data_IF_384014264975
#
_entry.id   IF_384014264975
#
_cell.length_a   1.000
_cell.length_b   1.000
_cell.length_c   1.000
_cell.angle_alpha   90.00
_cell.angle_beta   90.00
_cell.angle_gamma   90.00
#
_symmetry.space_group_name_H-M   'P 1'
#
loop_
_entity.id
_entity.type
_entity.pdbx_description
1 polymer ?
#
# COMPACT_ATOMS: atom_id res chain seq x y z
N UNK A 1 -6.83 -7.82 -10.60
CA UNK A 1 -5.84 -6.71 -9.67
C UNK A 1 -4.93 -5.74 -10.84
N UNK A 2 -5.32 -4.53 -10.45
CA UNK A 2 -4.67 -3.66 -10.74
C UNK A 2 -3.53 -3.06 -10.62
N UNK A 3 -2.44 -2.51 -11.70
CA UNK A 3 -0.76 -3.46 -11.30
C UNK A 3 -0.47 -1.65 -11.94
N UNK A 4 -1.20 -0.77 -11.59
CA UNK A 4 -0.25 0.38 -12.41
C UNK A 4 -0.12 1.39 -11.35
N UNK A 5 1.15 1.48 -10.69
CA UNK A 5 1.71 1.99 -9.41
C UNK A 5 2.60 3.03 -9.73
N UNK A 6 2.15 3.68 -11.29
CA UNK A 6 3.50 4.62 -11.75
C UNK A 6 2.59 6.25 -12.03
N UNK A 7 1.36 6.20 -11.19
CA UNK A 7 1.00 7.24 -9.90
C UNK A 7 0.25 8.22 -10.75
N UNK A 8 -0.53 8.14 -12.22
CA UNK A 8 -1.25 8.71 -13.21
C UNK A 8 -3.03 8.46 -12.89
N UNK A 9 -2.92 7.09 -12.48
CA UNK A 9 -4.45 6.27 -12.54
C UNK A 9 -4.32 6.07 -11.28
N UNK A 10 -3.42 5.54 -10.05
CA UNK A 10 -3.79 5.95 -8.29
C UNK A 10 -4.10 7.10 -7.88
N UNK A 11 -4.03 7.95 -8.02
CA UNK A 11 -4.04 9.38 -7.96
C UNK A 11 -5.07 9.95 -8.32
N UNK A 12 -5.97 9.22 -9.07
CA UNK A 12 -7.52 9.68 -9.66
C UNK A 12 -8.23 8.81 -9.26
N UNK A 13 -7.87 7.78 -8.55
CA UNK A 13 -8.62 6.28 -8.41
C UNK A 13 -9.46 7.06 -6.77
N UNK A 14 -10.62 6.99 -6.87
CA UNK A 14 -11.34 6.98 -5.92
C UNK A 14 -12.13 5.68 -5.63
N UNK A 15 -11.98 5.35 -4.53
CA UNK A 15 -12.35 3.78 -3.85
C UNK A 15 -13.76 3.88 -3.09
N UNK A 16 -14.90 3.40 -3.46
CA UNK A 16 -16.02 3.43 -2.44
C UNK A 16 -16.69 2.01 -2.48
N UNK A 17 -16.47 1.88 -0.80
CA UNK A 17 -16.50 0.22 -0.40
C UNK A 17 -17.99 0.16 -0.45
N UNK A 18 -18.66 -0.72 -1.13
CA UNK A 18 -20.16 -1.27 -0.82
C UNK A 18 -20.07 -2.48 -0.04
N UNK A 19 -19.85 -2.65 1.17
CA UNK A 19 -20.03 -4.34 1.90
C UNK A 19 -20.90 -4.71 2.10
N UNK A 20 -22.17 -3.97 2.20
CA UNK A 20 -23.30 -4.89 2.36
C UNK A 20 -24.08 -5.30 1.18
N UNK A 21 -23.94 -6.60 1.37
CA UNK A 21 -24.63 -7.89 0.84
C UNK A 21 -26.21 -7.67 0.92
N UNK A 22 -26.97 -7.76 -0.37
CA UNK A 22 -28.41 -7.12 -0.32
C UNK A 22 -28.71 -8.76 -0.16
N UNK A 23 -29.79 -9.61 0.69
CA UNK A 23 -30.50 -10.95 0.92
C UNK A 23 -31.14 -11.03 -0.64
N UNK A 24 -31.01 -12.51 -1.26
CA UNK A 24 -31.59 -12.91 -2.41
C UNK A 24 -33.19 -12.56 -2.49
N UNK A 25 -33.98 -12.51 -1.02
CA UNK A 25 -35.47 -12.51 -0.76
C UNK A 25 -35.40 -10.83 -0.42
N UNK A 26 -34.32 -10.13 -0.81
CA UNK A 26 -34.68 -8.54 -0.74
C UNK A 26 -34.24 -7.74 -2.19
N UNK A 27 -33.55 -8.82 -3.00
CA UNK A 27 -33.08 -8.11 -4.39
C UNK A 27 -34.24 -8.01 -5.11
N UNK A 28 -34.48 -6.34 -5.21
CA UNK A 28 -35.46 -5.81 -6.71
C UNK A 28 -35.11 -6.23 -8.14
N UNK A 29 -35.73 -7.10 -8.32
CA UNK A 29 -35.70 -7.49 -10.03
C UNK A 29 -35.57 -6.40 -11.06
N UNK A 30 -36.59 -5.24 -10.59
CA UNK A 30 -37.03 -4.10 -11.65
C UNK A 30 -36.02 -2.43 -11.14
N UNK A 31 -34.98 -3.34 -10.03
CA UNK A 31 -33.68 -2.00 -9.89
C UNK A 31 -33.48 -1.03 -10.65
N UNK A 32 -32.54 -1.83 -11.44
CA UNK A 32 -32.31 -0.97 -13.23
C UNK A 32 -33.26 -0.34 -14.02
N UNK A 33 -34.60 -0.38 -14.32
CA UNK A 33 -35.80 -0.06 -14.53
C UNK A 33 -35.92 1.14 -13.52
N UNK A 34 -36.16 0.95 -12.24
CA UNK A 34 -36.45 1.90 -11.57
C UNK A 34 -35.57 3.32 -11.29
N UNK A 35 -34.61 2.93 -11.43
CA UNK A 35 -33.16 4.01 -11.41
C UNK A 35 -33.09 4.76 -12.77
N UNK A 36 -32.97 3.82 -13.69
CA UNK A 36 -33.27 4.42 -15.04
C UNK A 36 -34.09 5.49 -15.20
N UNK A 37 -35.68 5.72 -14.60
CA UNK A 37 -37.06 6.23 -14.79
C UNK A 37 -36.29 7.74 -13.65
N UNK A 38 -35.82 7.70 -12.97
CA UNK A 38 -35.06 8.71 -11.81
C UNK A 38 -33.83 9.18 -12.34
N UNK A 39 -33.41 8.93 -13.17
CA UNK A 39 -31.87 9.15 -13.52
C UNK A 39 -31.96 10.32 -13.51
N UNK A 40 -32.67 11.19 -14.59
CA UNK A 40 -32.64 12.68 -14.31
C UNK A 40 -32.35 13.46 -13.49
N UNK A 41 -33.12 13.03 -12.15
CA UNK A 41 -33.58 13.79 -11.24
C UNK A 41 -32.68 13.72 -10.14
N UNK A 42 -31.95 12.18 -10.14
CA UNK A 42 -30.81 11.86 -9.73
C UNK A 42 -29.30 12.74 -10.09
N UNK A 43 -29.59 12.35 -11.26
CA UNK A 43 -28.35 13.89 -11.75
C UNK A 43 -28.31 15.19 -11.48
N UNK A 44 -29.94 15.77 -11.82
CA UNK A 44 -29.94 17.48 -11.26
C UNK A 44 -29.74 17.58 -9.96
N UNK A 45 -30.34 16.49 -8.89
CA UNK A 45 -29.76 16.52 -7.46
C UNK A 45 -28.17 16.65 -7.12
N UNK A 46 -27.58 15.85 -7.89
CA UNK A 46 -25.87 16.07 -8.01
C UNK A 46 -25.74 17.08 -8.05
N UNK A 47 -25.67 17.44 -9.49
CA UNK A 47 -25.16 18.44 -10.21
C UNK A 47 -25.58 19.73 -9.11
N UNK A 48 -26.63 19.81 -8.54
CA UNK A 48 -27.46 21.04 -7.28
C UNK A 48 -26.42 20.84 -6.31
N UNK A 49 -26.05 19.41 -5.77
CA UNK A 49 -25.29 19.51 -4.32
C UNK A 49 -24.11 19.33 -4.27
N UNK A 50 -23.25 19.48 -5.59
CA UNK A 50 -21.86 19.31 -5.81
C UNK A 50 -21.45 20.55 -6.71
N UNK A 51 -22.47 21.79 -6.70
CA UNK A 51 -22.25 22.78 -7.67
C UNK A 51 -21.31 24.21 -7.47
N UNK A 52 -20.86 23.65 -6.09
CA UNK A 52 -19.53 24.12 -5.54
C UNK A 52 -18.28 22.86 -6.32
N UNK A 53 -17.32 23.33 -7.13
CA UNK A 53 -16.16 22.56 -7.26
C UNK A 53 -15.37 22.09 -6.54
N UNK A 54 -14.79 22.99 -5.66
CA UNK A 54 -13.89 23.09 -4.81
C UNK A 54 -14.24 22.22 -3.72
N UNK A 55 -15.51 22.62 -3.13
CA UNK A 55 -16.36 21.27 -2.13
C UNK A 55 -16.41 20.06 -2.67
N UNK A 56 -16.40 19.82 -4.16
CA UNK A 56 -16.27 18.31 -4.41
C UNK A 56 -14.94 17.82 -4.76
N UNK A 57 -14.08 18.71 -5.08
CA UNK A 57 -12.81 17.67 -5.14
C UNK A 57 -12.17 17.72 -3.49
N UNK A 58 -12.90 18.59 -2.93
CA UNK A 58 -11.87 18.06 -1.01
C UNK A 58 -12.84 16.91 -0.69
N UNK A 59 -14.13 16.73 -1.00
CA UNK A 59 -14.72 15.55 -0.64
C UNK A 59 -14.41 13.99 -1.52
N UNK A 60 -14.03 14.42 -2.41
CA UNK A 60 -13.26 13.47 -3.40
C UNK A 60 -12.11 13.17 -2.75
N UNK A 61 -10.84 14.01 -2.78
CA UNK A 61 -9.77 14.10 -2.09
C UNK A 61 -9.42 13.25 -0.62
N UNK A 62 -10.75 14.02 0.46
CA UNK A 62 -10.98 12.91 1.55
C UNK A 62 -11.05 11.48 1.57
N UNK A 63 -11.97 10.94 0.55
CA UNK A 63 -12.44 9.99 0.27
C UNK A 63 -11.26 8.96 -0.11
N UNK A 64 -10.31 9.45 -1.02
CA UNK A 64 -9.36 8.99 -1.26
C UNK A 64 -8.30 8.87 -0.77
N UNK A 65 -8.52 9.78 0.66
CA UNK A 65 -7.52 9.59 1.85
C UNK A 65 -7.88 8.08 2.42
N UNK A 66 -9.37 8.35 2.59
CA UNK A 66 -9.85 7.10 3.97
C UNK A 66 -9.17 6.00 4.39
N UNK A 67 -9.26 5.70 5.56
CA UNK A 67 -9.13 4.57 5.98
C UNK A 67 -9.29 3.29 5.40
N UNK A 68 -10.90 3.69 4.86
CA UNK A 68 -10.99 2.41 4.38
C UNK A 68 -10.68 2.11 3.02
N UNK A 69 -10.20 3.39 2.11
CA UNK A 69 -9.47 3.46 0.70
C UNK A 69 -8.27 2.79 1.13
N UNK A 70 -7.64 2.88 2.03
CA UNK A 70 -6.07 2.29 2.11
C UNK A 70 -6.04 0.82 3.05
N UNK A 71 -7.35 0.07 3.52
CA UNK A 71 -7.58 -1.22 3.57
C UNK A 71 -7.91 -1.99 2.59
N UNK A 72 -8.29 -1.27 1.47
CA UNK A 72 -8.99 -1.78 0.39
C UNK A 72 -7.74 -2.11 -0.79
N UNK A 73 -6.53 -0.73 -0.65
CA UNK A 73 -5.06 -0.86 -1.26
C UNK A 73 -4.54 -1.93 -0.55
N UNK A 74 -4.45 -2.29 0.57
CA UNK A 74 -3.36 -3.43 1.55
C UNK A 74 -3.93 -4.23 1.05
N UNK A 75 -5.00 -4.30 0.86
CA UNK A 75 -5.95 -6.19 0.83
C UNK A 75 -4.86 -6.35 -1.19
N UNK A 76 -5.06 -5.25 -1.72
CA UNK A 76 -4.64 -5.76 -3.05
C UNK A 76 -3.21 -5.49 -4.10
N UNK A 77 -2.38 -4.57 -2.80
CA UNK A 77 -0.52 -4.40 -3.13
C UNK A 77 -0.03 -4.88 -1.65
N UNK A 78 0.82 -5.81 -2.17
CA UNK A 78 1.42 -6.42 -0.68
C UNK A 78 2.38 -5.31 -0.66
N UNK A 79 3.16 -4.59 -1.58
CA UNK A 79 3.75 -2.84 -1.32
C UNK A 79 2.94 -2.28 -0.61
N UNK A 80 2.29 -2.16 -0.80
CA UNK A 80 1.22 -0.95 0.56
C UNK A 80 1.06 -1.48 1.73
N UNK A 81 0.77 -2.59 1.73
CA UNK A 81 0.53 -3.12 2.89
C UNK A 81 1.96 -3.30 3.44
N UNK A 82 3.10 -3.78 3.10
CA UNK A 82 4.34 -3.71 3.33
C UNK A 82 4.87 -2.36 4.24
N UNK A 83 4.62 -1.55 3.60
CA UNK A 83 4.94 -0.02 3.49
C UNK A 83 3.59 0.34 5.07
N UNK A 84 3.39 -0.05 4.84
CA UNK A 84 2.22 -0.21 6.75
C UNK A 84 3.01 -0.03 7.60
N UNK A 85 3.76 -1.23 7.74
CA UNK A 85 5.41 -1.78 8.98
C UNK A 85 6.61 -0.60 8.79
N UNK A 86 6.38 0.39 8.09
CA UNK A 86 7.39 1.56 7.95
C UNK A 86 7.41 2.48 8.69
N UNK A 87 8.52 3.35 9.16
CA UNK A 87 8.51 4.60 9.76
C UNK A 87 8.80 5.30 8.87
N UNK A 88 8.86 6.68 8.71
CA UNK A 88 10.28 7.42 8.36
C UNK A 88 10.89 8.50 9.12
N UNK A 89 11.88 8.39 8.68
CA UNK A 89 13.30 9.57 9.50
C UNK A 89 13.61 10.74 8.18
N UNK A 90 13.71 12.00 9.11
CA UNK A 90 14.29 13.70 8.19
C UNK A 90 15.18 12.86 7.69
N UNK A 91 16.38 12.19 7.98
CA UNK A 91 17.52 11.94 7.15
C UNK A 91 17.57 9.91 6.79
N UNK A 92 17.93 10.22 5.88
CA UNK A 92 18.37 8.84 4.83
C UNK A 92 19.74 8.33 5.76
N UNK A 93 19.27 8.04 7.22
CA UNK A 93 19.71 7.18 8.18
C UNK A 93 19.44 5.69 8.95
N UNK A 94 18.10 5.44 7.81
CA UNK A 94 17.59 4.34 8.18
C UNK A 94 18.29 2.59 7.17
N UNK A 95 17.13 2.13 6.67
CA UNK A 95 18.02 0.99 5.91
C UNK A 95 18.77 0.79 4.91
N UNK A 96 19.42 -0.38 4.63
CA UNK A 96 19.71 -0.01 3.32
C UNK A 96 19.00 -1.10 2.08
N UNK A 97 19.16 -0.23 1.39
CA UNK A 97 18.09 -1.69 0.53
C UNK A 97 18.30 -2.87 -0.04
N UNK A 98 19.12 -3.19 0.04
CA UNK A 98 20.13 -4.35 -0.52
C UNK A 98 19.70 -4.78 -1.69
N UNK A 99 19.90 -5.91 -2.20
CA UNK A 99 19.36 -6.55 -3.31
C UNK A 99 18.94 -8.36 -2.87
N UNK A 100 18.99 -9.51 -3.37
CA UNK A 100 18.20 -10.56 -3.11
C UNK A 100 19.62 -11.82 -3.41
N UNK A 101 20.54 -11.38 -3.71
CA UNK A 101 22.04 -11.53 -3.95
C UNK A 101 22.95 -12.11 -2.52
N UNK A 102 22.46 -10.51 -2.09
CA UNK A 102 23.21 -10.67 -0.91
C UNK A 102 22.97 -11.97 0.18
N UNK A 103 24.24 -12.67 0.84
CA UNK A 103 23.68 -13.45 2.08
C UNK A 103 24.78 -13.23 2.91
N UNK A 104 24.60 -14.10 3.98
CA UNK A 104 22.95 -14.22 4.29
C UNK A 104 21.94 -13.26 4.70
N UNK A 105 20.62 -13.87 3.90
CA UNK A 105 19.69 -12.88 4.39
C UNK A 105 19.46 -12.12 5.85
N UNK A 106 19.41 -10.51 5.72
CA UNK A 106 19.26 -9.80 6.81
C UNK A 106 18.18 -9.02 6.54
N UNK A 107 16.96 -9.16 7.42
CA UNK A 107 15.55 -8.59 7.14
C UNK A 107 15.88 -6.76 7.75
N UNK A 108 16.85 -7.22 8.58
CA UNK A 108 16.70 -6.02 9.69
C UNK A 108 18.00 -4.86 9.43
N UNK A 109 18.72 -5.42 8.53
CA UNK A 109 19.39 -4.54 7.89
C UNK A 109 19.00 -3.92 5.99
N UNK A 110 18.81 -4.75 5.72
CA UNK A 110 18.05 -4.59 3.93
C UNK A 110 16.87 -4.61 4.13
N UNK A 111 16.08 -3.63 3.46
CA UNK A 111 14.81 -3.08 3.47
C UNK A 111 14.42 -4.33 2.05
N UNK A 112 14.60 -4.57 0.93
CA UNK A 112 14.20 -6.12 -0.08
C UNK A 112 14.30 -6.89 0.79
N UNK A 113 15.23 -7.12 1.60
CA UNK A 113 14.84 -8.74 2.62
C UNK A 113 13.88 -8.69 3.60
N UNK A 114 14.32 -7.20 3.92
CA UNK A 114 12.62 -7.11 5.36
C UNK A 114 11.40 -7.69 4.33
N UNK A 115 11.44 -6.75 2.87
CA UNK A 115 10.11 -7.18 1.96
C UNK A 115 10.00 -8.59 1.52
N UNK A 116 11.10 -8.80 1.40
CA UNK A 116 11.25 -10.89 0.75
C UNK A 116 10.74 -11.45 1.89
N UNK A 117 11.16 -11.23 3.44
CA UNK A 117 10.70 -11.85 4.22
C UNK A 117 9.30 -11.77 4.88
N UNK A 118 8.90 -10.58 4.94
CA UNK A 118 7.14 -10.63 4.96
C UNK A 118 6.28 -10.96 3.47
N UNK A 119 6.69 -10.98 2.62
CA UNK A 119 5.81 -11.90 1.60
C UNK A 119 6.27 -13.85 1.64
N UNK A 120 7.00 -13.65 2.01
CA UNK A 120 6.80 -15.22 2.75
C UNK A 120 6.07 -15.82 4.00
N UNK A 121 6.32 -14.72 4.95
CA UNK A 121 5.12 -14.62 6.21
C UNK A 121 4.12 -14.64 5.90
N UNK A 122 3.91 -14.12 4.60
CA UNK A 122 2.37 -13.90 4.96
C UNK A 122 1.84 -14.78 3.61
N UNK A 123 2.41 -15.83 3.26
CA UNK A 123 2.41 -16.76 2.30
C UNK A 123 2.04 -15.96 0.83
N UNK A 124 2.50 -14.99 0.27
CA UNK A 124 2.56 -14.30 -1.04
C UNK A 124 3.74 -14.94 -1.84
N UNK A 125 3.06 -15.17 -2.51
CA UNK A 125 4.19 -16.12 -3.66
C UNK A 125 4.76 -15.45 -4.93
N UNK A 126 4.71 -13.98 -5.20
CA UNK A 126 4.97 -13.28 -6.32
C UNK A 126 5.70 -11.93 -5.83
N UNK A 127 7.08 -11.85 -5.14
CA UNK A 127 7.43 -10.57 -4.87
C UNK A 127 8.14 -9.86 -5.74
N UNK A 128 7.82 -8.27 -6.16
CA UNK A 128 8.16 -7.24 -7.29
C UNK A 128 9.84 -7.40 -7.06
N UNK A 129 9.94 -7.44 -8.32
CA UNK A 129 11.77 -7.26 -8.21
C UNK A 129 12.40 -6.41 -7.95
N UNK A 130 13.77 -6.11 -7.68
CA UNK A 130 14.10 -5.20 -6.77
C UNK A 130 13.83 -3.64 -7.55
N UNK A 131 14.40 -3.85 -8.32
CA UNK A 131 14.09 -2.05 -9.72
C UNK A 131 12.97 -1.88 -9.25
N UNK A 132 11.46 -2.80 -9.67
CA UNK A 132 10.10 -2.43 -9.63
C UNK A 132 10.03 -1.92 -7.97
N UNK A 133 10.30 -2.33 -7.36
CA UNK A 133 10.33 -2.06 -5.65
C UNK A 133 11.31 -0.48 -5.28
N UNK A 134 11.88 -0.79 -6.15
CA UNK A 134 12.90 0.55 -6.01
C UNK A 134 12.32 1.82 -6.47
N UNK A 135 11.48 2.08 -7.86
CA UNK A 135 10.41 2.61 -8.53
C UNK A 135 9.05 2.99 -7.93
N UNK A 136 8.63 1.95 -7.27
CA UNK A 136 7.08 1.73 -6.59
C UNK A 136 7.25 2.36 -5.13
N UNK A 137 8.15 2.23 -4.41
CA UNK A 137 8.17 2.68 -2.94
C UNK A 137 7.87 4.09 -2.91
N UNK A 138 8.06 4.85 -3.35
CA UNK A 138 7.43 6.28 -3.09
C UNK A 138 6.11 6.67 -3.11
N UNK A 139 5.24 5.67 -4.64
CA UNK A 139 4.69 5.81 -4.44
C UNK A 139 3.78 5.39 -3.03
N UNK A 140 4.06 3.90 -3.09
CA UNK A 140 3.35 3.07 -2.06
C UNK A 140 3.72 3.91 -0.44
N UNK A 141 4.27 4.30 -0.14
CA UNK A 141 4.54 5.26 1.25
C UNK A 141 3.91 6.83 1.33
N UNK A 142 3.41 7.27 0.08
CA UNK A 142 2.82 8.22 -0.20
C UNK A 142 0.96 7.64 0.18
N UNK A 143 0.91 6.55 0.11
CA UNK A 143 -0.51 6.12 0.73
C UNK A 143 -0.56 6.05 2.02
N UNK A 144 0.83 6.76 3.14
CA UNK A 144 0.63 6.35 4.41
C UNK A 144 0.89 8.23 4.63
N UNK A 145 0.95 9.24 3.72
CA UNK A 145 1.76 10.14 3.91
C UNK A 145 2.84 10.51 4.33
N UNK A 146 3.78 8.88 4.25
CA UNK A 146 5.09 9.37 4.76
C UNK A 146 6.04 9.29 3.30
N UNK A 147 6.62 10.52 3.14
CA UNK A 147 7.89 10.48 2.29
C UNK A 147 9.13 9.71 2.22
N UNK A 148 8.95 8.66 1.48
CA UNK A 148 10.40 8.14 0.69
C UNK A 148 11.77 8.71 -0.26
N UNK A 149 13.00 8.44 0.92
CA UNK A 149 14.01 9.47 0.45
C UNK A 149 15.10 8.12 0.50
N UNK A 150 16.18 8.46 -0.43
CA UNK A 150 17.22 7.27 -0.43
C UNK A 150 18.50 7.90 -0.74
N UNK A 151 19.55 7.90 -0.67
CA UNK A 151 21.17 8.52 -0.56
C UNK A 151 22.09 7.61 -0.83
N UNK A 152 23.12 7.74 -2.27
CA UNK A 152 23.93 6.82 -1.94
C UNK A 152 25.14 6.76 -1.08
N UNK A 153 25.77 6.13 -0.08
CA UNK A 153 26.87 5.90 0.52
C UNK A 153 27.69 5.10 0.20
N UNK A 154 28.98 4.87 1.11
CA UNK A 154 29.95 4.31 0.28
C UNK A 154 29.95 2.61 0.73
N UNK A 155 28.60 2.24 1.86
CA UNK A 155 28.41 1.21 1.89
C UNK A 155 27.16 0.87 0.82
N UNK A 156 26.54 1.68 -0.10
CA UNK A 156 25.45 1.16 -0.50
C UNK A 156 24.07 1.98 -0.71
N UNK A 157 22.98 2.00 -0.92
CA UNK A 157 21.81 2.76 -1.29
C UNK A 157 21.52 2.50 0.17
N UNK A 158 20.89 3.68 1.12
CA UNK A 158 20.48 3.78 2.23
C UNK A 158 19.17 4.84 2.10
N UNK A 159 17.92 4.17 2.55
CA UNK A 159 16.92 4.91 2.89
C UNK A 159 16.67 5.80 4.01
N UNK A 160 15.83 6.35 4.10
CA UNK A 160 15.39 7.39 5.65
C UNK A 160 14.23 6.35 6.23
N UNK A 161 13.71 4.82 5.52
CA UNK A 161 13.19 4.21 6.26
C UNK A 161 13.52 3.39 7.33
N UNK A 162 12.58 3.08 8.23
CA UNK A 162 13.06 1.80 9.59
C UNK A 162 11.80 0.86 9.40
N UNK A 163 11.66 -0.03 10.14
CA UNK A 163 10.56 -1.59 10.68
C UNK A 163 9.85 -0.48 11.65
N UNK A 164 8.68 -0.46 12.12
CA UNK A 164 8.62 -0.35 13.27
C UNK A 164 8.24 -1.30 13.96
N UNK A 165 7.49 -1.29 15.51
CA UNK A 165 7.17 -2.05 16.42
C UNK A 165 6.51 -3.26 15.94
N UNK A 166 5.23 -3.37 14.83
CA UNK A 166 4.54 -4.14 14.04
C UNK A 166 4.72 -4.86 13.63
N UNK A 167 6.08 -4.83 12.96
CA UNK A 167 6.63 -6.14 12.25
C UNK A 167 7.56 -7.00 12.80
N UNK A 168 7.18 -7.07 14.23
CA UNK A 168 8.01 -8.25 15.05
C UNK A 168 6.85 -9.26 14.46
N UNK A 169 5.47 -9.29 14.42
CA UNK A 169 4.26 -10.53 13.88
C UNK A 169 5.13 -11.30 12.43
N UNK A 170 5.63 -10.35 12.01
CA UNK A 170 6.26 -11.27 10.81
C UNK A 170 8.01 -11.33 10.29
N UNK A 171 8.54 -10.74 11.34
CA UNK A 171 10.12 -10.50 11.53
C UNK A 171 10.24 -12.09 12.32
N UNK A 172 11.40 -13.23 11.55
CA UNK A 172 11.99 -13.98 11.97
C UNK A 172 12.34 -13.86 13.70
N UNK A 173 12.10 -14.46 14.57
CA UNK A 173 12.71 -14.06 16.22
C UNK A 173 14.60 -14.29 16.30
N UNK A 174 15.28 -13.24 17.10
CA UNK A 174 16.87 -13.30 17.11
C UNK A 174 16.90 -14.58 17.68
N UNK A 175 16.78 -16.15 17.21
CA UNK A 175 17.74 -17.12 17.39
C UNK A 175 19.25 -16.90 17.56
N UNK A 176 19.58 -16.49 18.55
CA UNK A 176 21.24 -16.45 18.53
C UNK A 176 21.90 -17.73 18.39
N UNK A 177 21.35 -18.76 17.50
CA UNK A 177 21.73 -20.13 18.02
C UNK A 177 22.38 -20.50 16.25
N UNK A 178 22.77 -19.43 15.50
CA UNK A 178 23.63 -20.09 14.31
C UNK A 178 25.10 -19.74 14.61
N UNK A 179 25.65 -19.99 15.59
CA UNK A 179 26.97 -19.89 15.70
C UNK A 179 27.62 -21.18 16.44
N UNK A 180 27.18 -22.70 15.54
CA UNK A 180 27.50 -24.00 16.11
C UNK A 180 27.40 -24.41 14.70
N UNK A 181 28.50 -24.61 13.75
CA UNK A 181 28.73 -26.42 13.15
C UNK A 181 29.84 -25.61 12.00
N UNK A 182 31.01 -25.63 12.07
CA UNK A 182 31.88 -25.96 11.06
C UNK A 182 33.15 -25.68 12.17
N UNK A 183 33.45 -27.26 12.58
CA UNK A 183 34.67 -27.34 12.88
C UNK A 183 35.47 -28.76 12.00
#
# INVERSE_FOLDING_TARGET
SFSDRSGGISRRRVIFNFSEVVPENERDPMLVKKIEAELAIVIRYLLFKFADQDEAKRLLYEQQKSEEALVIKREGDSLVDFCGYLITSVVCDGMFIGNAEIMPSNPRRYLYHAYLTYMRANGLSKPISLTRFGTDMPGAMAEYDKTYQRHRTKQGLRSNVMLNEDSKEWMPSCDSTQNKVYR
#
